data_IF_272943133287
#
_entry.id   IF_272943133287
#
_cell.length_a   1.000
_cell.length_b   1.000
_cell.length_c   1.000
_cell.angle_alpha   90.00
_cell.angle_beta   90.00
_cell.angle_gamma   90.00
#
_symmetry.space_group_name_H-M   'P 1'
#
loop_
_entity.id
_entity.type
_entity.pdbx_description
1 polymer ?
#
# COMPACT_ATOMS: atom_id res chain seq x y z
N UNK A 1 -13.73 0.13 -12.07
CA UNK A 1 -12.51 -0.58 -11.29
C UNK A 1 -12.55 -0.28 -9.63
N UNK A 2 -12.38 -1.21 -8.95
CA UNK A 2 -12.75 -1.34 -7.79
C UNK A 2 -11.30 -1.23 -6.88
N UNK A 3 -11.23 0.11 -6.39
CA UNK A 3 -10.37 0.79 -5.19
C UNK A 3 -9.67 -0.78 -4.21
N UNK A 4 -8.25 -0.42 -4.02
CA UNK A 4 -7.70 -1.37 -3.11
C UNK A 4 -6.94 -0.74 -2.29
N UNK A 5 -7.26 -1.23 -1.10
CA UNK A 5 -6.76 -0.48 0.15
C UNK A 5 -5.41 -1.18 0.83
N UNK A 6 -4.33 -0.12 0.99
CA UNK A 6 -3.13 -1.09 1.79
C UNK A 6 -2.86 -0.16 3.15
N UNK A 7 -2.68 -0.55 4.23
CA UNK A 7 -1.79 0.22 4.95
C UNK A 7 -0.56 0.22 5.21
N UNK A 8 0.52 0.65 4.86
CA UNK A 8 1.68 0.63 5.16
C UNK A 8 1.74 1.03 6.76
N UNK A 9 2.79 -0.17 7.40
CA UNK A 9 3.18 0.18 8.92
C UNK A 9 4.60 0.16 8.87
N UNK A 10 5.43 1.54 8.86
CA UNK A 10 6.84 1.72 8.72
C UNK A 10 7.78 0.29 9.58
N UNK A 11 7.20 -0.12 10.87
CA UNK A 11 7.79 -1.16 11.49
C UNK A 11 7.18 -2.49 10.90
N UNK A 12 5.92 -2.52 10.83
CA UNK A 12 5.23 -4.08 10.43
C UNK A 12 4.46 -4.21 8.76
N UNK A 13 5.58 -3.49 8.21
CA UNK A 13 5.22 -3.82 6.51
C UNK A 13 3.82 -3.60 5.93
N UNK A 14 3.81 -4.13 4.89
CA UNK A 14 2.35 -3.69 4.58
C UNK A 14 1.11 -4.67 5.00
N UNK A 15 -0.06 -4.40 4.89
CA UNK A 15 -1.36 -5.02 5.34
C UNK A 15 -2.39 -4.54 4.40
N UNK A 16 -3.52 -5.94 4.04
CA UNK A 16 -4.34 -4.71 3.49
C UNK A 16 -5.74 -4.83 4.17
N UNK A 17 -6.51 -3.68 3.81
CA UNK A 17 -7.75 -3.30 4.54
C UNK A 17 -8.97 -3.10 3.76
N UNK A 18 -10.20 -3.76 4.50
CA UNK A 18 -10.94 -4.33 3.69
C UNK A 18 -11.79 -3.03 2.64
N UNK A 19 -11.69 -1.85 2.96
CA UNK A 19 -12.01 -0.72 2.36
C UNK A 19 -11.50 0.35 2.98
N UNK A 20 -11.99 1.68 2.03
CA UNK A 20 -11.66 3.19 2.68
C UNK A 20 -11.01 3.58 4.70
N UNK A 21 -12.36 3.31 5.06
CA UNK A 21 -12.44 3.59 6.57
C UNK A 21 -11.75 2.55 7.29
N UNK A 22 -10.92 1.11 7.20
CA UNK A 22 -10.40 0.74 7.32
C UNK A 22 -8.45 1.02 7.00
N UNK A 23 -8.37 2.35 6.60
CA UNK A 23 -6.99 2.86 6.48
C UNK A 23 -6.65 3.17 7.52
N UNK A 24 -5.13 2.87 8.49
CA UNK A 24 -4.48 3.19 9.35
C UNK A 24 -3.14 4.23 8.74
N UNK A 25 -3.42 5.50 9.75
CA UNK A 25 -2.86 6.33 9.21
C UNK A 25 -2.96 7.23 8.50
N UNK A 26 -2.19 8.19 7.98
CA UNK A 26 -2.77 9.06 6.91
C UNK A 26 -3.00 8.39 5.73
N UNK A 27 -4.41 8.92 4.81
CA UNK A 27 -4.93 8.42 3.33
C UNK A 27 -3.86 8.76 2.69
N UNK A 28 -3.31 8.52 1.92
CA UNK A 28 -2.78 9.12 0.13
C UNK A 28 -2.81 8.33 -0.72
N UNK A 29 -3.04 8.63 -2.09
CA UNK A 29 -2.98 7.98 -3.31
C UNK A 29 -1.66 7.19 -3.61
N UNK A 30 -1.71 5.71 -4.24
CA UNK A 30 -0.11 5.41 -4.81
C UNK A 30 0.60 5.77 -4.82
N UNK A 31 0.63 7.00 -6.10
CA UNK A 31 1.42 7.82 -6.68
C UNK A 31 2.12 8.64 -5.75
N UNK A 32 1.15 9.31 -4.63
CA UNK A 32 1.87 10.27 -3.63
C UNK A 32 2.49 9.30 -3.04
N UNK A 33 2.36 7.66 -2.41
CA UNK A 33 3.01 7.11 -1.33
C UNK A 33 4.46 6.53 -2.14
N UNK A 34 4.46 6.60 -3.16
CA UNK A 34 5.85 6.29 -4.35
C UNK A 34 6.35 7.58 -4.10
N UNK A 35 5.78 9.03 -4.09
CA UNK A 35 7.04 10.00 -4.41
C UNK A 35 7.65 10.10 -2.77
N UNK A 36 6.60 10.08 -1.34
CA UNK A 36 7.12 10.04 -0.40
C UNK A 36 7.95 8.73 0.62
N UNK A 37 7.59 7.83 -0.22
CA UNK A 37 8.35 6.32 -0.10
C UNK A 37 10.27 6.60 -0.04
N UNK A 38 10.85 7.14 -0.98
CA UNK A 38 11.74 6.95 -0.63
C UNK A 38 12.33 7.83 0.59
N UNK A 39 12.09 8.70 0.95
CA UNK A 39 12.25 9.61 1.90
C UNK A 39 11.92 8.47 3.34
N UNK A 40 11.17 7.45 3.03
CA UNK A 40 10.55 6.68 4.79
C UNK A 40 11.84 6.08 5.09
N UNK A 41 12.41 6.54 6.47
CA UNK A 41 13.88 5.77 6.98
C UNK A 41 12.97 4.69 7.60
N UNK A 42 14.02 3.52 7.10
CA UNK A 42 13.67 1.98 7.84
C UNK A 42 14.05 2.34 9.52
N UNK A 43 12.28 1.56 10.14
CA UNK A 43 12.47 2.04 11.49
C UNK A 43 11.19 3.23 11.95
N UNK A 44 11.24 3.66 10.90
CA UNK A 44 9.83 4.79 11.10
C UNK A 44 8.56 4.19 11.96
N UNK A 45 8.05 5.11 12.62
CA UNK A 45 6.78 4.77 13.09
C UNK A 45 5.20 5.53 11.99
N UNK A 46 5.71 5.88 11.11
CA UNK A 46 5.07 6.33 10.45
C UNK A 46 3.88 5.31 9.49
N UNK A 47 3.00 5.47 9.57
CA UNK A 47 1.93 4.84 9.02
C UNK A 47 1.11 5.57 7.99
N UNK A 48 0.97 4.85 6.57
CA UNK A 48 0.07 5.49 5.53
C UNK A 48 -1.04 4.21 4.94
N UNK A 49 -2.34 4.76 5.27
CA UNK A 49 -3.08 4.22 4.23
C UNK A 49 -3.44 4.47 2.47
N UNK A 50 -3.24 3.46 2.06
CA UNK A 50 -2.68 4.05 0.60
C UNK A 50 -3.93 3.81 -0.49
N UNK A 51 -4.43 4.09 -1.04
CA UNK A 51 -5.56 3.92 -2.13
C UNK A 51 -4.87 3.64 -3.41
N UNK A 52 -4.99 2.21 -4.22
CA UNK A 52 -4.28 2.15 -5.57
C UNK A 52 -5.53 1.74 -6.54
N UNK A 53 -5.41 1.86 -7.52
CA UNK A 53 -6.45 0.91 -8.68
C UNK A 53 -5.61 -0.35 -9.13
N UNK A 54 -6.47 -1.26 -9.52
CA UNK A 54 -6.23 -2.82 -9.90
C UNK A 54 -5.12 -2.59 -10.90
N UNK A 55 -5.19 -1.53 -12.10
CA UNK A 55 -3.77 -1.41 -12.62
C UNK A 55 -2.88 -0.92 -12.37
N UNK A 56 -2.74 -0.34 -10.34
CA UNK A 56 -1.17 -0.42 -10.44
C UNK A 56 -0.49 -1.55 -9.09
N UNK A 57 -1.57 -2.15 -9.05
CA UNK A 57 -0.71 -3.28 -8.26
C UNK A 57 0.15 -4.51 -8.49
N UNK A 58 0.50 -4.65 -10.21
CA UNK A 58 1.31 -5.23 -10.35
C UNK A 58 2.96 -4.19 -10.43
N UNK A 59 2.97 -2.74 -10.61
CA UNK A 59 3.90 -2.04 -10.01
C UNK A 59 3.97 -2.16 -8.58
N UNK A 60 2.86 -2.02 -7.56
CA UNK A 60 3.58 -1.85 -6.02
C UNK A 60 3.73 -3.44 -5.87
N UNK A 61 3.17 -4.42 -6.49
CA UNK A 61 4.16 -5.82 -5.90
C UNK A 61 5.41 -6.04 -6.57
N UNK A 62 5.58 -5.45 -7.29
CA UNK A 62 7.20 -5.51 -8.29
C UNK A 62 7.76 -4.38 -7.34
N UNK A 63 7.55 -3.57 -6.96
CA UNK A 63 9.09 -2.56 -6.14
C UNK A 63 8.64 -2.44 -4.46
N UNK A 64 7.50 -3.63 -4.00
CA UNK A 64 7.14 -3.66 -2.16
C UNK A 64 7.47 -4.87 -2.48
N UNK A 65 7.76 -6.14 -3.06
CA UNK A 65 7.50 -7.19 -2.46
C UNK A 65 6.61 -7.78 -1.76
N UNK A 66 5.73 -7.11 -1.81
CA UNK A 66 4.31 -7.00 -0.89
C UNK A 66 3.84 -8.45 -1.79
N UNK A 67 4.05 -9.66 -1.91
CA UNK A 67 3.01 -10.65 -2.41
C UNK A 67 2.37 -11.27 -1.71
N UNK A 68 2.55 -11.39 -0.66
CA UNK A 68 1.71 -12.26 0.19
C UNK A 68 0.20 -11.49 0.55
N UNK A 69 0.31 -10.15 0.53
CA UNK A 69 -0.71 -9.29 0.47
C UNK A 69 -2.15 -9.76 -0.35
N UNK A 70 -1.91 -10.05 -1.37
CA UNK A 70 -2.77 -9.87 -2.84
C UNK A 70 -3.00 -11.11 -3.03
N UNK A 71 -4.31 -11.66 -3.24
CA UNK A 71 -4.55 -13.17 -3.99
C UNK A 71 -4.33 -12.91 -5.45
N UNK A 72 -4.46 -14.38 -6.16
CA UNK A 72 -4.11 -13.91 -7.08
C UNK A 72 -4.97 -13.65 -8.78
N UNK A 73 -5.97 -13.29 -8.06
CA UNK A 73 -7.06 -12.37 -8.64
C UNK A 73 -6.80 -10.85 -9.07
N UNK A 74 -6.18 -10.51 -8.13
CA UNK A 74 -5.67 -8.85 -8.21
C UNK A 74 -4.31 -8.75 -8.52
N UNK A 75 -3.68 -10.29 -8.75
CA UNK A 75 -2.38 -10.00 -9.45
C UNK A 75 -2.54 -10.25 -10.97
N UNK A 76 -3.66 -10.57 -11.41
CA UNK A 76 -4.33 -10.17 -13.22
C UNK A 76 -5.04 -10.73 -13.03
#
# INVERSE_FOLDING_TARGET
MSDIYINYNGKSGFSRAADKGALAGTAISYADFKGVSGDIKSGSDVAYGITMSSGDVQDFIANYEVDSIFTDAEKG
#
